data_IF_320560217194
#
_entry.id   IF_320560217194
#
_cell.length_a   1.000
_cell.length_b   1.000
_cell.length_c   1.000
_cell.angle_alpha   90.00
_cell.angle_beta   90.00
_cell.angle_gamma   90.00
#
_symmetry.space_group_name_H-M   'P 1'
#
loop_
_entity.id
_entity.type
_entity.pdbx_description
1 polymer ?
#
# COMPACT_ATOMS: atom_id res chain seq x y z
N UNK A 1 -32.52 3.44 -9.49
CA UNK A 1 -32.26 3.49 -7.95
C UNK A 1 -32.04 4.55 -7.51
N UNK A 2 -32.61 5.03 -6.53
CA UNK A 2 -32.53 6.54 -6.15
C UNK A 2 -31.23 6.31 -5.44
N UNK A 3 -29.96 7.47 -5.96
CA UNK A 3 -28.90 7.21 -5.07
C UNK A 3 -29.07 8.20 -3.82
N UNK A 4 -28.54 6.99 -2.59
CA UNK A 4 -29.10 7.44 -1.04
C UNK A 4 -27.69 8.33 -1.03
N UNK A 5 -27.56 9.40 -1.21
CA UNK A 5 -26.91 10.10 -1.03
C UNK A 5 -26.49 10.57 1.24
N UNK A 6 -25.58 9.81 1.53
CA UNK A 6 -25.40 9.60 3.11
C UNK A 6 -25.28 11.23 3.45
N UNK A 7 -26.02 12.31 3.79
CA UNK A 7 -25.61 13.48 4.21
C UNK A 7 -25.24 13.07 5.62
N UNK A 8 -23.84 13.19 5.24
CA UNK A 8 -23.10 13.33 6.35
C UNK A 8 -23.38 14.22 7.80
N UNK A 9 -23.71 14.09 8.91
CA UNK A 9 -24.13 15.05 9.87
C UNK A 9 -23.25 15.38 10.44
N UNK A 10 -22.59 17.05 10.74
CA UNK A 10 -21.25 17.35 11.78
C UNK A 10 -21.60 16.61 12.94
N UNK A 11 -22.39 16.12 13.59
CA UNK A 11 -22.05 15.09 14.98
C UNK A 11 -21.11 13.64 13.93
N UNK A 12 -21.78 13.19 13.00
CA UNK A 12 -21.14 11.86 12.08
C UNK A 12 -19.39 12.14 12.40
N UNK A 13 -19.10 13.23 11.84
CA UNK A 13 -17.88 13.76 11.55
C UNK A 13 -17.45 14.08 12.71
N UNK A 14 -17.52 14.33 13.42
CA UNK A 14 -17.20 14.40 14.92
C UNK A 14 -16.89 13.16 15.72
N UNK A 15 -18.04 12.24 15.27
CA UNK A 15 -17.66 11.09 16.10
C UNK A 15 -16.59 9.49 15.71
N UNK A 16 -16.47 10.34 14.17
CA UNK A 16 -15.39 9.66 13.30
C UNK A 16 -14.67 10.19 14.28
N UNK A 17 -14.28 11.91 14.09
CA UNK A 17 -12.73 12.46 14.42
C UNK A 17 -12.26 11.66 15.93
N UNK A 18 -13.35 11.65 16.71
CA UNK A 18 -13.26 11.36 18.17
C UNK A 18 -12.96 9.68 18.07
N UNK A 19 -13.51 8.77 16.97
CA UNK A 19 -12.85 7.98 17.50
C UNK A 19 -11.38 7.46 16.55
N UNK A 20 -11.10 8.19 15.88
CA UNK A 20 -9.76 7.94 15.32
C UNK A 20 -8.92 8.95 16.50
N UNK A 21 -9.02 9.79 17.19
CA UNK A 21 -8.07 10.43 18.24
C UNK A 21 -7.98 9.24 19.78
N UNK A 22 -8.83 8.55 20.19
CA UNK A 22 -9.15 7.52 20.87
C UNK A 22 -8.15 6.49 20.54
N UNK A 23 -8.53 5.89 19.03
CA UNK A 23 -7.80 4.63 18.37
C UNK A 23 -6.39 5.39 18.44
N UNK A 24 -5.56 6.45 17.73
CA UNK A 24 -4.37 7.23 18.34
C UNK A 24 -3.90 7.14 19.74
N UNK A 25 -4.71 7.43 20.53
CA UNK A 25 -4.58 7.40 22.15
C UNK A 25 -4.36 6.02 22.56
N UNK A 26 -5.19 5.53 22.69
CA UNK A 26 -5.22 3.55 23.21
C UNK A 26 -4.12 2.55 22.82
N UNK A 27 -4.16 3.10 21.34
CA UNK A 27 -3.30 1.75 20.41
C UNK A 27 -1.18 2.04 21.08
N UNK A 28 -1.00 3.32 21.76
CA UNK A 28 0.65 3.04 21.70
C UNK A 28 0.44 2.49 23.55
N UNK A 29 -0.60 3.01 24.29
CA UNK A 29 -0.75 2.42 25.82
C UNK A 29 -0.58 0.44 25.52
N UNK A 30 -1.79 0.23 24.67
CA UNK A 30 -2.21 -1.13 24.65
C UNK A 30 -1.01 -2.19 24.34
N UNK A 31 0.11 -1.30 23.17
CA UNK A 31 0.77 -2.23 22.63
C UNK A 31 2.41 -1.78 23.20
N UNK A 32 2.22 -2.79 23.90
CA UNK A 32 3.78 -2.54 24.41
C UNK A 32 5.04 -3.56 24.23
N UNK A 33 5.00 -4.03 23.38
CA UNK A 33 5.73 -5.24 23.09
C UNK A 33 5.96 -4.98 21.03
N UNK A 34 7.59 -5.25 21.00
CA UNK A 34 7.86 -5.34 19.61
C UNK A 34 7.31 -6.02 18.70
N UNK A 35 6.66 -7.24 19.29
CA UNK A 35 6.20 -8.49 18.05
C UNK A 35 4.80 -7.59 17.92
N UNK A 36 3.80 -7.16 18.90
CA UNK A 36 2.43 -6.84 18.54
C UNK A 36 2.63 -5.46 17.30
N UNK A 37 3.61 -5.00 17.08
CA UNK A 37 4.11 -3.95 16.76
C UNK A 37 4.16 -4.30 14.88
N UNK A 38 5.00 -5.51 14.61
CA UNK A 38 5.80 -5.66 13.73
C UNK A 38 4.72 -7.00 12.92
N UNK A 39 4.32 -7.44 13.62
CA UNK A 39 3.47 -9.06 13.31
C UNK A 39 1.37 -8.37 13.36
N UNK A 40 1.33 -7.23 14.15
CA UNK A 40 -0.16 -6.90 13.93
C UNK A 40 -0.38 -6.00 13.65
N UNK A 41 0.49 -4.73 14.39
CA UNK A 41 -0.30 -3.58 14.02
C UNK A 41 0.40 -3.08 12.71
N UNK A 42 1.70 -3.15 11.91
CA UNK A 42 2.14 -2.60 10.74
C UNK A 42 1.49 -3.40 9.57
N UNK A 43 1.25 -4.59 9.40
CA UNK A 43 0.92 -5.51 8.51
C UNK A 43 -1.16 -5.08 8.35
N UNK A 44 -1.63 -4.82 9.59
CA UNK A 44 -2.88 -4.55 9.53
C UNK A 44 -2.91 -2.73 8.87
N UNK A 45 -2.10 -1.70 9.33
CA UNK A 45 -2.41 -0.35 8.88
C UNK A 45 -2.06 -0.88 7.24
N UNK A 46 -1.03 -1.60 6.54
CA UNK A 46 -0.91 -1.97 5.54
C UNK A 46 -2.17 -2.04 4.53
N UNK A 47 -2.42 -3.16 5.26
CA UNK A 47 -4.04 -4.00 4.89
C UNK A 47 -4.96 -3.21 4.58
N UNK A 48 -5.20 -2.52 5.49
CA UNK A 48 -6.42 -1.55 5.44
C UNK A 48 -5.43 -0.23 4.67
N UNK A 49 -4.89 0.50 4.50
CA UNK A 49 -4.62 1.24 3.70
C UNK A 49 -5.01 0.52 1.96
N UNK A 50 -4.26 -0.52 2.07
CA UNK A 50 -4.84 -1.31 0.40
C UNK A 50 -6.42 -1.39 0.42
N UNK A 51 -7.24 -2.02 1.40
CA UNK A 51 -8.30 -2.15 1.15
C UNK A 51 -9.02 -0.68 1.28
N UNK A 52 -8.80 0.31 1.76
CA UNK A 52 -9.01 1.49 1.25
C UNK A 52 -9.28 1.74 0.03
N UNK A 53 -7.71 1.78 -0.26
CA UNK A 53 -7.85 2.40 -2.12
C UNK A 53 -8.47 1.35 -3.10
N UNK A 54 -8.92 -0.07 -2.79
CA UNK A 54 -9.61 -0.91 -3.37
C UNK A 54 -10.90 -0.36 -3.25
N UNK A 55 -11.18 0.02 -2.67
CA UNK A 55 -13.04 0.75 -1.99
C UNK A 55 -13.47 1.74 -2.90
N UNK A 56 -12.63 2.29 -2.90
CA UNK A 56 -12.33 3.68 -3.71
C UNK A 56 -12.76 3.48 -5.40
N UNK A 57 -11.85 2.17 -5.45
CA UNK A 57 -12.37 1.28 -6.94
C UNK A 57 -13.48 0.95 -7.23
N UNK A 58 -13.55 -0.16 -6.77
CA UNK A 58 -14.38 -0.94 -6.39
C UNK A 58 -16.04 -0.11 -6.29
N UNK A 59 -15.99 0.90 -4.90
CA UNK A 59 -16.66 1.69 -4.86
C UNK A 59 -17.66 2.83 -5.84
N UNK A 60 -16.52 3.57 -6.26
CA UNK A 60 -16.79 4.55 -7.22
C UNK A 60 -17.08 4.11 -8.30
N UNK A 61 -16.09 3.32 -9.47
CA UNK A 61 -16.31 2.91 -10.80
C UNK A 61 -16.71 1.76 -11.17
N UNK A 62 -17.14 0.64 -10.00
CA UNK A 62 -17.57 -0.09 -10.31
C UNK A 62 -17.41 -1.52 -10.57
N UNK A 63 -15.48 -1.30 -10.47
CA UNK A 63 -14.77 -2.54 -11.16
C UNK A 63 -14.34 -3.26 -10.29
N UNK A 64 -14.43 -4.19 -10.51
CA UNK A 64 -13.27 -4.80 -9.71
C UNK A 64 -12.14 -5.15 -10.04
N UNK A 65 -11.06 -4.68 -9.14
CA UNK A 65 -9.51 -5.31 -9.63
C UNK A 65 -9.11 -6.22 -8.35
N UNK A 66 -7.82 -6.63 -8.96
CA UNK A 66 -7.23 -7.61 -7.60
C UNK A 66 -5.78 -7.29 -8.19
N UNK A 67 -5.17 -6.32 -8.51
CA UNK A 67 -3.85 -6.06 -8.36
C UNK A 67 -3.68 -5.32 -7.37
N UNK A 68 -3.95 -4.39 -5.99
CA UNK A 68 -3.32 -4.00 -5.66
C UNK A 68 -2.37 -4.49 -4.50
N UNK A 69 -2.39 -5.79 -3.84
CA UNK A 69 -0.74 -6.07 -3.55
C UNK A 69 0.11 -6.26 -4.56
N UNK A 70 0.38 -6.37 -5.70
CA UNK A 70 1.37 -6.03 -6.99
C UNK A 70 2.09 -4.77 -6.93
N UNK A 71 0.74 -3.91 -6.81
CA UNK A 71 1.35 -2.32 -6.41
C UNK A 71 2.07 -1.80 -5.06
N UNK A 72 1.15 -2.48 -4.17
CA UNK A 72 1.87 -2.28 -3.02
C UNK A 72 3.20 -3.08 -2.85
N UNK A 73 3.48 -4.33 -3.15
CA UNK A 73 4.66 -4.44 -3.51
C UNK A 73 5.91 -3.87 -4.30
N UNK A 74 5.47 -2.98 -5.58
CA UNK A 74 6.60 -2.43 -6.21
C UNK A 74 6.69 -1.37 -5.56
N UNK A 75 5.71 -0.50 -4.82
CA UNK A 75 6.53 0.35 -4.06
C UNK A 75 6.70 0.14 -2.96
N UNK A 76 6.57 -1.22 -1.89
CA UNK A 76 7.88 -1.63 -0.80
C UNK A 76 8.93 -1.64 -1.40
N UNK A 77 9.16 -2.87 -2.52
CA UNK A 77 10.70 -2.50 -3.05
C UNK A 77 11.22 -1.25 -3.39
N UNK A 78 10.66 -0.59 -4.79
CA UNK A 78 11.04 0.95 -4.82
C UNK A 78 11.46 1.64 -3.48
N UNK A 79 10.79 1.61 -2.14
CA UNK A 79 11.37 1.94 -1.15
C UNK A 79 12.13 1.64 -0.68
N UNK A 80 12.43 0.80 -0.58
CA UNK A 80 13.56 -0.53 -0.13
C UNK A 80 15.11 0.02 -1.18
N UNK A 81 15.05 -0.03 -2.32
CA UNK A 81 15.99 0.55 -2.95
C UNK A 81 16.56 1.97 -2.81
N UNK A 82 15.52 2.91 -2.85
CA UNK A 82 16.00 4.00 -2.67
C UNK A 82 16.57 4.34 -0.98
N UNK A 83 16.31 3.76 -0.05
CA UNK A 83 16.51 3.28 1.59
C UNK A 83 18.36 2.95 1.59
N UNK A 84 18.27 1.76 0.42
CA UNK A 84 19.40 0.62 0.47
C UNK A 84 20.72 1.99 -0.41
N UNK A 85 20.52 2.89 -1.39
CA UNK A 85 20.91 3.26 -2.18
C UNK A 85 21.78 4.55 -2.18
N UNK A 86 20.63 5.31 -1.70
CA UNK A 86 21.11 6.75 -1.31
C UNK A 86 20.97 6.53 0.63
N UNK A 87 22.34 7.55 0.73
CA UNK A 87 22.73 7.14 2.05
C UNK A 87 22.22 8.47 2.13
N UNK A 88 21.89 9.11 3.56
CA UNK A 88 20.74 10.03 4.26
C UNK A 88 19.68 10.37 3.76
N UNK A 89 19.41 9.34 2.69
CA UNK A 89 17.47 9.89 1.92
C UNK A 89 17.00 9.84 3.44
N UNK A 90 15.86 10.69 3.31
CA UNK A 90 14.93 11.40 4.34
C UNK A 90 14.05 10.02 4.59
N UNK A 91 13.28 9.57 5.18
CA UNK A 91 12.18 8.66 5.25
C UNK A 91 11.36 9.08 4.70
N UNK A 92 10.76 9.84 5.01
CA UNK A 92 9.77 10.60 4.48
C UNK A 92 9.91 11.08 3.01
N UNK A 93 10.77 11.34 2.23
CA UNK A 93 11.23 11.28 1.45
C UNK A 93 10.82 10.40 0.08
N UNK A 94 11.81 9.46 0.73
CA UNK A 94 12.01 8.00 0.33
C UNK A 94 10.17 7.46 0.00
N UNK A 95 9.63 7.85 0.77
CA UNK A 95 7.95 7.29 1.59
C UNK A 95 7.06 7.49 -0.27
N UNK A 96 7.28 9.12 -0.40
CA UNK A 96 6.79 9.83 -1.63
C UNK A 96 7.26 9.22 -2.59
N UNK A 97 8.63 9.14 -2.73
CA UNK A 97 9.42 9.04 -4.15
C UNK A 97 8.48 7.84 -4.73
N UNK A 98 9.10 6.54 -3.82
CA UNK A 98 8.41 5.05 -3.64
C UNK A 98 6.76 5.04 -4.16
N UNK A 99 6.14 5.90 -3.34
CA UNK A 99 4.66 6.25 -3.35
C UNK A 99 4.38 6.50 -5.33
N UNK A 100 5.16 7.42 -5.48
CA UNK A 100 4.86 8.04 -7.16
C UNK A 100 5.57 7.18 -8.14
N UNK A 101 6.50 6.24 -7.41
CA UNK A 101 7.23 5.02 -8.66
C UNK A 101 5.53 4.36 -8.68
N UNK A 102 5.13 3.45 -7.74
CA UNK A 102 4.13 3.10 -7.48
C UNK A 102 2.94 3.38 -8.62
N UNK A 103 2.55 4.61 -8.51
CA UNK A 103 1.41 5.09 -8.86
C UNK A 103 1.74 5.52 -10.45
N UNK A 104 3.21 5.84 -10.81
CA UNK A 104 3.54 5.53 -12.40
C UNK A 104 3.81 4.19 -13.18
N UNK A 105 3.59 2.90 -11.70
CA UNK A 105 3.70 1.89 -12.78
C UNK A 105 2.12 1.40 -12.89
N UNK A 106 1.00 2.11 -11.47
CA UNK A 106 -0.21 1.50 -11.86
C UNK A 106 -0.75 2.91 -12.66
N UNK A 107 -0.24 3.88 -13.32
CA UNK A 107 -0.78 4.53 -14.33
C UNK A 107 -0.68 3.53 -15.35
N UNK A 108 0.86 3.45 -15.77
CA UNK A 108 1.39 2.31 -16.95
C UNK A 108 0.78 0.82 -17.43
N UNK A 109 0.30 0.14 -16.12
CA UNK A 109 -0.28 -0.69 -16.14
C UNK A 109 -2.12 -0.84 -15.96
N UNK A 110 -2.35 0.25 -15.86
CA UNK A 110 -3.96 0.96 -15.83
C UNK A 110 -4.28 1.17 -16.72
N UNK A 111 -3.65 2.34 -17.75
CA UNK A 111 -4.22 2.72 -18.86
C UNK A 111 -4.68 1.20 -20.01
N UNK A 112 -3.75 0.31 -19.84
CA UNK A 112 -4.26 -1.04 -21.18
C UNK A 112 -5.38 -0.77 -20.88
N UNK A 113 -5.37 -1.17 -19.54
CA UNK A 113 -6.62 -2.05 -18.54
C UNK A 113 -8.08 -1.98 -18.94
N UNK A 114 -8.04 -0.38 -18.82
CA UNK A 114 -9.13 0.82 -18.76
C UNK A 114 -10.19 0.36 -20.54
N UNK A 115 -9.24 -0.23 -21.77
CA UNK A 115 -9.79 -1.07 -23.13
C UNK A 115 -10.69 -1.32 -22.63
N UNK A 116 -10.83 -2.48 -21.98
CA UNK A 116 -11.15 -4.18 -21.16
C UNK A 116 -12.51 -3.65 -20.32
N UNK A 117 -13.35 -4.40 -20.26
CA UNK A 117 -14.58 -4.06 -19.04
C UNK A 117 -15.01 -5.77 -18.55
N UNK A 118 -15.24 -5.78 -17.37
CA UNK A 118 -15.95 -6.88 -16.74
C UNK A 118 -14.78 -7.57 -15.93
N UNK A 119 -14.90 -8.69 -16.02
CA UNK A 119 -14.32 -10.37 -15.81
C UNK A 119 -12.49 -9.98 -15.93
N UNK A 120 -12.54 -9.79 -17.26
CA UNK A 120 -11.62 -9.46 -17.69
C UNK A 120 -10.57 -8.48 -17.61
N UNK A 121 -11.18 -7.60 -17.44
CA UNK A 121 -10.31 -6.55 -16.31
C UNK A 121 -9.36 -7.01 -15.11
N UNK A 122 -10.44 -7.65 -14.20
CA UNK A 122 -10.18 -8.12 -12.96
C UNK A 122 -8.54 -8.90 -13.32
N UNK A 123 -8.60 -10.03 -14.38
CA UNK A 123 -7.82 -10.75 -14.64
C UNK A 123 -6.52 -10.00 -15.72
N UNK A 124 -6.68 -9.03 -16.24
CA UNK A 124 -5.73 -8.34 -16.44
C UNK A 124 -4.90 -7.54 -15.03
N UNK A 125 -5.49 -7.07 -13.98
CA UNK A 125 -4.87 -6.55 -12.67
C UNK A 125 -4.25 -7.88 -11.76
N UNK A 126 -4.95 -8.97 -12.07
CA UNK A 126 -4.39 -10.20 -11.35
C UNK A 126 -2.75 -10.52 -11.91
N UNK A 127 -2.67 -10.40 -13.38
CA UNK A 127 -1.87 -10.85 -14.31
C UNK A 127 -0.29 -10.02 -13.81
N UNK A 128 -1.01 -8.77 -14.00
CA UNK A 128 0.03 -7.11 -13.65
C UNK A 128 0.47 -7.39 -12.23
N UNK A 129 -0.20 -8.10 -11.21
CA UNK A 129 0.32 -8.25 -9.82
C UNK A 129 1.43 -9.57 -9.71
N UNK A 130 1.11 -10.52 -10.37
CA UNK A 130 1.96 -11.79 -10.30
C UNK A 130 3.14 -11.22 -11.30
N UNK A 131 3.28 -10.61 -12.51
CA UNK A 131 4.09 -10.00 -12.97
C UNK A 131 5.19 -8.97 -12.59
N UNK A 132 4.65 -8.07 -11.60
CA UNK A 132 5.48 -7.59 -10.58
C UNK A 132 6.12 -8.19 -9.66
N UNK A 133 5.97 -9.15 -9.09
CA UNK A 133 6.03 -10.15 -8.11
C UNK A 133 7.47 -10.88 -8.81
N UNK A 134 7.24 -11.21 -10.28
CA UNK A 134 7.87 -12.37 -10.80
C UNK A 134 9.03 -11.07 -11.21
N UNK A 135 9.22 -9.63 -11.55
CA UNK A 135 10.08 -9.23 -12.08
C UNK A 135 10.90 -8.96 -11.05
N UNK A 136 10.42 -8.70 -9.55
CA UNK A 136 11.39 -8.32 -8.59
C UNK A 136 11.96 -9.62 -8.16
N UNK A 137 11.30 -10.75 -8.13
CA UNK A 137 12.09 -12.18 -7.97
C UNK A 137 12.90 -13.01 -9.40
N UNK A 138 13.06 -12.52 -10.24
CA UNK A 138 13.57 -12.27 -11.40
C UNK A 138 15.68 -11.95 -11.44
N UNK A 139 14.99 -10.79 -11.13
CA UNK A 139 16.08 -9.57 -11.27
C UNK A 139 16.64 -9.57 -9.56
N UNK A 140 17.59 -9.82 -9.17
CA UNK A 140 18.40 -10.52 -8.03
C UNK A 140 18.32 -8.49 -7.53
N UNK A 141 19.07 -7.89 -8.05
CA UNK A 141 19.20 -6.35 -7.95
C UNK A 141 17.94 -5.62 -7.24
N UNK A 142 16.95 -6.39 -7.31
CA UNK A 142 15.82 -5.68 -6.36
C UNK A 142 15.82 -5.73 -4.99
N UNK A 143 16.07 -7.06 -4.93
CA UNK A 143 16.58 -7.92 -3.50
C UNK A 143 17.77 -7.75 -3.22
N UNK A 144 18.98 -6.93 -3.17
CA UNK A 144 20.15 -7.22 -3.76
C UNK A 144 20.93 -8.55 -3.56
N UNK A 145 20.40 -9.26 -3.68
CA UNK A 145 21.02 -10.73 -4.38
C UNK A 145 20.69 -11.60 -3.04
N UNK A 146 19.50 -10.71 -2.08
CA UNK A 146 19.39 -11.44 -1.07
C UNK A 146 18.41 -12.96 -1.35
N UNK A 147 18.99 -13.80 -1.07
CA UNK A 147 18.08 -15.76 -1.34
C UNK A 147 17.10 -15.67 -0.36
N UNK A 148 16.73 -15.27 0.90
CA UNK A 148 16.42 -15.63 1.39
C UNK A 148 14.62 -14.68 1.58
N UNK A 149 14.79 -13.44 0.54
CA UNK A 149 13.81 -12.68 0.06
C UNK A 149 13.42 -11.85 1.90
N UNK A 150 13.79 -12.30 2.68
CA UNK A 150 14.27 -10.97 4.15
C UNK A 150 14.83 -9.95 3.79
N UNK A 151 14.66 -9.03 3.00
CA UNK A 151 15.41 -7.14 3.64
C UNK A 151 15.39 -6.88 4.27
N UNK A 152 16.15 -7.13 5.14
CA UNK A 152 16.16 -6.26 6.45
C UNK A 152 16.85 -5.29 6.30
N UNK A 153 16.47 -4.19 6.43
CA UNK A 153 17.20 -2.63 6.45
C UNK A 153 18.12 -2.62 7.71
N UNK A 154 19.08 -1.83 7.02
CA UNK A 154 20.00 -1.36 8.14
C UNK A 154 19.55 -0.65 9.69
N UNK A 155 19.31 -0.59 10.84
CA UNK A 155 18.97 0.05 11.60
C UNK A 155 18.89 1.38 11.66
N UNK A 156 17.51 2.26 11.96
CA UNK A 156 16.97 3.61 11.16
C UNK A 156 17.48 4.41 12.81
N UNK A 157 18.93 5.05 13.22
CA UNK A 157 19.36 5.68 14.32
C UNK A 157 18.92 6.94 13.73
N UNK A 158 17.34 7.43 14.76
CA UNK A 158 16.61 8.51 14.69
C UNK A 158 17.90 9.23 16.00
N UNK A 159 18.77 10.28 15.48
CA UNK A 159 19.53 11.23 16.77
C UNK A 159 18.36 11.88 17.14
#
# INVERSE_FOLDING_TARGET
>A
MKPVFMRYTKADIINFVVLLVIGFLVIPNVITSDYWYTSILIPWLCLTLAALGQNIVMGYTGQLSLGAAGFMCAGAYACYNMMLRIQDMPFLGALVLSGLIAACLGLIFGLPSLRIRGIYLMVATLASQFFIVWVIDKFGWFKNYDVSGSTTFQKIYIN
#
